data_IF_594945348581
#
_entry.id   IF_594945348581
#
_cell.length_a   1.000
_cell.length_b   1.000
_cell.length_c   1.000
_cell.angle_alpha   90.00
_cell.angle_beta   90.00
_cell.angle_gamma   90.00
#
_symmetry.space_group_name_H-M   'P 1'
#
loop_
_entity.id
_entity.type
_entity.pdbx_description
1 polymer ?
#
# COMPACT_ATOMS: atom_id res chain seq x y z
N UNK A 1 10.30 30.49 -19.97
CA UNK A 1 9.76 29.00 -20.06
C UNK A 1 10.17 28.31 -18.58
N UNK A 2 9.39 29.24 -17.77
CA UNK A 2 8.19 28.55 -17.33
C UNK A 2 7.94 27.57 -16.17
N UNK A 3 8.63 27.67 -15.11
CA UNK A 3 7.68 27.56 -13.63
C UNK A 3 7.50 26.44 -13.39
N UNK A 4 7.97 25.12 -13.98
CA UNK A 4 7.60 23.30 -14.00
C UNK A 4 8.43 22.62 -12.93
N UNK A 5 9.52 23.25 -12.17
CA UNK A 5 10.09 21.93 -11.65
C UNK A 5 9.43 22.15 -10.08
N UNK A 6 8.01 21.69 -10.44
CA UNK A 6 7.34 21.54 -8.66
C UNK A 6 8.91 20.27 -8.19
N UNK A 7 9.36 20.51 -7.37
CA UNK A 7 9.95 19.31 -6.31
C UNK A 7 9.11 18.70 -5.81
N UNK A 8 8.95 17.57 -6.28
CA UNK A 8 8.20 16.50 -5.67
C UNK A 8 9.16 15.45 -5.29
N UNK A 9 8.51 15.25 -4.15
CA UNK A 9 8.69 14.21 -2.97
C UNK A 9 9.70 12.94 -3.67
N UNK A 10 10.78 12.69 -3.21
CA UNK A 10 11.58 11.50 -3.89
C UNK A 10 10.87 10.28 -4.17
N UNK A 11 10.05 9.56 -3.15
CA UNK A 11 8.67 9.06 -3.08
C UNK A 11 7.79 9.21 -4.56
N UNK A 12 7.29 10.07 -4.89
CA UNK A 12 6.23 10.49 -5.62
C UNK A 12 7.18 10.32 -7.57
N UNK A 13 8.43 10.44 -7.23
CA UNK A 13 9.36 10.06 -8.48
C UNK A 13 9.56 8.72 -8.43
N UNK A 14 9.58 8.12 -7.41
CA UNK A 14 9.96 6.72 -7.83
C UNK A 14 8.25 5.94 -7.73
N UNK A 15 7.16 6.69 -7.57
CA UNK A 15 6.21 5.78 -7.68
C UNK A 15 5.96 6.24 -9.66
N UNK A 16 6.03 7.44 -10.34
CA UNK A 16 6.47 7.61 -11.24
C UNK A 16 7.18 6.58 -12.30
N UNK A 17 8.27 6.57 -11.99
CA UNK A 17 9.45 5.38 -12.52
C UNK A 17 8.99 3.77 -12.40
N UNK A 18 8.17 3.40 -11.51
CA UNK A 18 7.88 2.68 -11.02
C UNK A 18 6.67 2.02 -12.57
N UNK A 19 6.02 3.03 -12.59
CA UNK A 19 4.88 3.16 -13.88
C UNK A 19 5.23 2.83 -14.99
N UNK A 20 6.43 3.86 -15.56
CA UNK A 20 6.90 3.90 -16.28
C UNK A 20 7.81 2.84 -16.85
N UNK A 21 8.62 2.19 -15.72
CA UNK A 21 9.21 1.01 -15.93
C UNK A 21 8.22 0.24 -16.24
N UNK A 22 6.98 0.06 -15.86
CA UNK A 22 6.35 -1.28 -16.01
C UNK A 22 5.29 -0.75 -17.52
N UNK A 23 4.79 0.72 -18.09
CA UNK A 23 4.64 0.81 -19.86
C UNK A 23 5.91 0.08 -20.25
N UNK A 24 6.66 0.38 -19.96
CA UNK A 24 7.23 0.21 -21.12
C UNK A 24 8.02 -1.09 -21.10
N UNK A 25 8.16 -2.11 -19.81
CA UNK A 25 8.03 -3.43 -20.01
C UNK A 25 6.95 -4.37 -20.83
N UNK A 26 5.58 -3.66 -20.90
CA UNK A 26 4.83 -4.57 -21.68
C UNK A 26 5.22 -3.99 -23.02
N UNK A 27 5.41 -2.66 -23.42
CA UNK A 27 6.04 -2.72 -24.52
C UNK A 27 7.47 -2.88 -25.16
N UNK A 28 7.88 -3.85 -24.31
CA UNK A 28 9.01 -4.43 -24.82
C UNK A 28 8.48 -5.86 -25.25
N UNK A 29 7.41 -6.28 -24.12
CA UNK A 29 6.89 -7.69 -24.49
C UNK A 29 5.67 -7.60 -25.84
N UNK A 30 5.36 -6.56 -25.64
CA UNK A 30 4.54 -6.77 -27.32
C UNK A 30 5.14 -6.41 -28.31
N UNK A 31 6.74 -6.34 -28.51
CA UNK A 31 7.41 -5.85 -29.48
C UNK A 31 7.73 -3.92 -30.07
N UNK A 32 6.66 -3.85 -29.49
CA UNK A 32 6.96 -2.14 -29.58
C UNK A 32 8.12 -1.80 -29.60
N UNK A 33 9.11 -1.82 -28.92
CA UNK A 33 10.46 -1.06 -28.54
C UNK A 33 11.49 -2.90 -27.78
N UNK A 34 12.66 -2.39 -28.69
CA UNK A 34 13.58 -3.05 -28.24
C UNK A 34 14.43 -3.05 -27.25
N UNK A 35 14.72 -1.85 -26.09
CA UNK A 35 15.05 -1.52 -25.20
C UNK A 35 14.60 -0.77 -24.91
N UNK A 36 14.26 -0.71 -23.19
CA UNK A 36 13.67 0.30 -22.48
C UNK A 36 14.24 1.23 -22.05
N UNK A 37 14.02 2.55 -22.33
CA UNK A 37 14.45 3.87 -21.80
C UNK A 37 14.57 4.27 -20.54
N UNK A 38 13.66 3.18 -19.70
CA UNK A 38 14.14 3.06 -17.93
C UNK A 38 14.79 1.98 -17.42
N UNK A 39 15.64 1.28 -18.36
CA UNK A 39 16.14 0.29 -17.90
C UNK A 39 17.95 0.72 -16.83
N UNK A 40 18.11 2.08 -17.09
CA UNK A 40 19.02 2.62 -16.73
C UNK A 40 19.17 3.67 -15.46
N UNK A 41 18.03 3.88 -15.38
CA UNK A 41 17.30 4.74 -14.10
C UNK A 41 17.11 4.00 -12.78
N UNK A 42 17.70 4.66 -12.11
CA UNK A 42 17.76 4.28 -10.43
C UNK A 42 16.62 5.16 -9.81
N UNK A 43 16.37 3.98 -8.94
CA UNK A 43 14.92 4.82 -8.21
C UNK A 43 15.89 5.39 -6.67
N UNK A 44 15.00 6.71 -6.18
CA UNK A 44 15.71 7.35 -5.52
C UNK A 44 15.79 6.95 -4.30
N UNK A 45 16.57 7.32 -3.31
CA UNK A 45 16.55 6.92 -2.31
C UNK A 45 15.70 7.41 -0.63
N UNK A 46 14.57 6.56 -0.77
CA UNK A 46 13.47 7.44 0.59
C UNK A 46 13.93 6.58 1.57
N UNK A 47 13.98 7.43 2.39
CA UNK A 47 14.49 7.39 4.26
C UNK A 47 12.92 6.56 4.64
N UNK A 48 12.98 5.26 5.18
CA UNK A 48 11.42 4.37 5.22
C UNK A 48 11.15 5.31 7.05
N UNK A 49 10.06 6.63 6.97
CA UNK A 49 9.46 6.86 7.81
C UNK A 49 9.01 5.71 8.45
N UNK A 50 9.13 5.31 10.00
CA UNK A 50 9.21 4.61 11.11
C UNK A 50 7.11 4.68 11.04
N UNK A 51 6.49 3.49 10.87
CA UNK A 51 5.27 3.72 11.38
C UNK A 51 4.97 3.62 12.15
N UNK A 52 4.21 4.78 13.16
CA UNK A 52 3.79 4.58 14.49
C UNK A 52 2.58 3.46 14.43
N UNK A 53 3.06 2.80 15.50
CA UNK A 53 1.80 1.33 15.34
C UNK A 53 0.80 1.96 16.85
N UNK A 54 -0.41 1.38 16.50
CA UNK A 54 -1.13 1.50 18.14
C UNK A 54 -0.91 0.58 18.84
N UNK A 55 -0.74 1.57 20.19
CA UNK A 55 -0.48 0.58 21.38
C UNK A 55 -1.97 -0.26 21.57
N UNK A 56 -1.58 -0.94 22.74
CA UNK A 56 -2.65 -1.62 22.92
C UNK A 56 -4.14 -1.23 23.87
N UNK A 57 -3.40 0.03 24.65
CA UNK A 57 -4.70 1.08 25.37
C UNK A 57 -5.24 1.81 23.70
N UNK A 58 -4.84 2.04 22.87
CA UNK A 58 -5.36 2.94 21.73
C UNK A 58 -6.08 1.87 21.15
N UNK A 59 -5.91 0.39 20.71
CA UNK A 59 -6.48 -0.30 20.21
C UNK A 59 -8.11 -0.74 20.82
N UNK A 60 -7.75 -0.76 22.32
CA UNK A 60 -8.92 -1.07 23.25
C UNK A 60 -9.99 0.35 22.91
N UNK A 61 -8.93 1.36 23.10
CA UNK A 61 -10.13 2.76 22.79
C UNK A 61 -10.97 2.75 21.16
N UNK A 62 -10.55 2.19 20.56
CA UNK A 62 -10.78 2.38 19.25
C UNK A 62 -12.19 0.95 19.11
N UNK A 63 -11.64 -0.18 19.76
CA UNK A 63 -12.78 -1.37 19.68
C UNK A 63 -13.85 -0.93 20.90
N UNK A 64 -13.63 0.08 21.65
CA UNK A 64 -14.88 0.50 22.37
C UNK A 64 -15.91 1.76 21.61
N UNK A 65 -15.44 2.29 20.35
CA UNK A 65 -15.86 3.03 19.78
C UNK A 65 -16.79 2.62 18.59
N UNK A 66 -16.11 1.65 17.74
CA UNK A 66 -16.18 1.48 16.58
C UNK A 66 -17.64 0.40 16.87
N UNK A 67 -18.49 0.66 15.87
CA UNK A 67 -19.76 0.16 15.96
C UNK A 67 -19.36 -1.16 14.56
N UNK A 68 -20.78 -1.95 14.78
CA UNK A 68 -20.46 -3.41 13.60
C UNK A 68 -21.19 -2.56 12.38
N UNK A 69 -20.22 -3.28 11.37
CA UNK A 69 -19.14 -4.16 11.25
C UNK A 69 -17.78 -3.80 11.42
N UNK A 70 -17.65 -2.35 11.81
CA UNK A 70 -16.51 -1.72 11.98
C UNK A 70 -15.33 -2.29 12.74
N UNK A 71 -16.19 -2.67 14.03
CA UNK A 71 -15.67 -3.46 15.18
C UNK A 71 -15.03 -5.11 15.18
N UNK A 72 -15.97 -5.97 14.14
CA UNK A 72 -15.59 -6.72 13.92
C UNK A 72 -14.31 -7.06 12.50
N UNK A 73 -14.14 -6.01 11.84
CA UNK A 73 -13.18 -5.52 10.97
C UNK A 73 -11.42 -5.64 11.68
N UNK A 74 -11.56 -4.34 12.82
CA UNK A 74 -10.74 -4.03 13.76
C UNK A 74 -10.07 -5.21 14.59
N UNK A 75 -11.09 -5.89 14.77
CA UNK A 75 -10.54 -6.85 15.98
C UNK A 75 -9.96 -8.41 15.08
N UNK A 76 -11.05 -8.87 13.61
CA UNK A 76 -9.55 -9.40 12.69
C UNK A 76 -8.95 -9.25 12.23
N UNK A 77 -8.50 -7.94 12.55
CA UNK A 77 -7.13 -7.13 11.65
C UNK A 77 -6.05 -7.32 12.95
N UNK A 78 -6.44 -7.00 13.92
CA UNK A 78 -5.67 -6.90 15.32
C UNK A 78 -5.15 -8.94 15.58
N UNK A 79 -6.28 -9.42 15.86
CA UNK A 79 -6.13 -10.37 15.92
C UNK A 79 -5.20 -11.81 15.17
N UNK A 80 -5.20 -11.80 13.64
CA UNK A 80 -4.82 -12.41 12.34
C UNK A 80 -3.51 -11.65 12.03
N UNK A 81 -3.63 -10.45 11.97
CA UNK A 81 -2.49 -9.55 11.17
C UNK A 81 -2.82 -9.34 9.81
N UNK A 82 -3.97 -10.05 9.42
CA UNK A 82 -4.30 -9.74 8.32
C UNK A 82 -4.45 -8.51 7.43
N UNK A 83 -3.94 -8.09 6.36
CA UNK A 83 -4.09 -7.12 5.36
C UNK A 83 -4.82 -6.41 5.13
N UNK A 84 -5.32 -5.70 5.04
CA UNK A 84 -7.27 -4.37 5.03
C UNK A 84 -7.98 -5.20 3.85
N UNK A 85 -6.84 -5.95 2.51
CA UNK A 85 -7.47 -6.43 1.23
C UNK A 85 -7.69 -7.64 1.60
N UNK A 86 -7.31 -8.32 2.52
CA UNK A 86 -7.81 -9.71 2.97
C UNK A 86 -9.13 -9.80 3.71
N UNK A 87 -9.56 -8.79 4.73
CA UNK A 87 -10.21 -8.84 5.48
C UNK A 87 -11.45 -8.27 4.61
N UNK A 88 -11.46 -7.44 3.88
CA UNK A 88 -12.84 -6.78 2.88
C UNK A 88 -13.26 -7.54 2.01
N UNK A 89 -12.03 -8.81 1.78
CA UNK A 89 -12.62 -9.91 0.49
C UNK A 89 -13.39 -11.23 0.85
N UNK A 90 -12.98 -11.69 2.32
CA UNK A 90 -13.25 -12.52 3.28
C UNK A 90 -14.63 -12.43 4.25
N UNK A 91 -16.11 -11.33 4.35
CA UNK A 91 -16.59 -10.79 4.82
C UNK A 91 -17.83 -11.46 5.51
N UNK A 92 -17.59 -12.74 5.42
CA UNK A 92 -18.51 -13.91 5.80
C UNK A 92 -18.29 -15.32 5.73
N UNK A 93 -16.88 -15.83 6.53
CA UNK A 93 -16.63 -17.53 6.48
C UNK A 93 -16.13 -17.11 7.53
N UNK A 94 -17.40 -17.92 9.04
CA UNK A 94 -16.84 -18.69 9.60
C UNK A 94 -15.65 -18.92 10.97
N UNK A 95 -15.57 -17.48 11.48
CA UNK A 95 -14.65 -17.40 12.70
C UNK A 95 -15.42 -17.92 13.87
N UNK A 96 -14.97 -19.24 14.09
CA UNK A 96 -15.35 -20.20 15.14
C UNK A 96 -15.31 -19.42 16.68
N UNK A 97 -15.77 -18.13 16.78
CA UNK A 97 -15.88 -17.68 18.29
C UNK A 97 -16.06 -19.09 19.41
N UNK A 98 -15.06 -19.23 19.63
CA UNK A 98 -14.90 -20.54 20.80
C UNK A 98 -15.63 -20.25 21.62
N UNK A 99 -17.17 -20.72 21.96
CA UNK A 99 -17.74 -20.73 23.38
C UNK A 99 -18.27 -19.20 23.91
#
# INVERSE_FOLDING_TARGET
MSKLIKIKSAKTCNNLLTMLKTIFKYARRWGYIRISPTEGVDKYRVEREEMDFLRPDEINLLLKQCREPFKTFVLTAVLTGMRKAGILTHPKQNIPLGQ
#
